data_IF_027927666583
#
_entry.id   IF_027927666583
#
_cell.length_a   1.000
_cell.length_b   1.000
_cell.length_c   1.000
_cell.angle_alpha   90.00
_cell.angle_beta   90.00
_cell.angle_gamma   90.00
#
_symmetry.space_group_name_H-M   'P 1'
#
loop_
_entity.id
_entity.type
_entity.pdbx_description
1 polymer ?
#
# COMPACT_ATOMS: atom_id res chain seq x y z
N UNK A 1 10.96 15.24 4.30
CA UNK A 1 11.86 14.91 3.18
C UNK A 1 12.23 13.77 2.52
N UNK A 2 11.80 13.72 1.32
CA UNK A 2 11.93 12.16 0.76
C UNK A 2 13.69 12.44 0.30
N UNK A 3 14.09 10.97 0.97
CA UNK A 3 15.88 11.34 0.52
C UNK A 3 15.98 10.61 -0.83
N UNK A 4 16.25 11.34 -1.68
CA UNK A 4 16.27 11.36 -3.60
C UNK A 4 17.38 10.88 -3.53
N UNK A 5 18.33 10.16 -2.95
CA UNK A 5 19.42 9.18 -2.73
C UNK A 5 18.59 7.86 -2.60
N UNK A 6 17.46 7.50 -2.06
CA UNK A 6 16.42 6.25 -1.46
C UNK A 6 15.50 6.25 -2.20
N UNK A 7 15.03 7.07 -3.24
CA UNK A 7 14.00 6.90 -4.79
C UNK A 7 15.12 6.03 -5.71
N UNK A 8 16.25 7.52 -5.55
CA UNK A 8 16.75 6.02 -6.97
C UNK A 8 17.22 4.86 -6.84
N UNK A 9 17.47 4.33 -5.40
CA UNK A 9 17.98 3.29 -5.19
C UNK A 9 16.64 2.29 -5.25
N UNK A 10 16.05 2.58 -4.19
CA UNK A 10 14.20 2.06 -5.01
C UNK A 10 14.26 1.77 -6.66
N UNK A 11 14.32 2.62 -7.44
CA UNK A 11 13.58 2.84 -8.32
C UNK A 11 14.88 1.56 -9.49
N UNK A 12 16.06 2.08 -9.27
CA UNK A 12 17.35 0.98 -9.70
C UNK A 12 16.83 -0.46 -9.15
N UNK A 13 16.49 -0.63 -8.32
CA UNK A 13 16.75 -1.89 -7.82
C UNK A 13 14.78 -2.29 -8.29
N UNK A 14 13.82 -1.52 -8.36
CA UNK A 14 12.77 -2.27 -9.25
C UNK A 14 13.42 -2.68 -10.55
N UNK A 15 13.90 -1.69 -11.25
CA UNK A 15 14.41 -1.79 -12.89
C UNK A 15 15.11 -3.37 -13.16
N UNK A 16 15.90 -3.35 -12.13
CA UNK A 16 16.64 -4.61 -11.98
C UNK A 16 15.73 -6.11 -11.88
N UNK A 17 14.85 -5.72 -10.93
CA UNK A 17 14.31 -7.11 -11.06
C UNK A 17 13.55 -7.30 -12.25
N UNK A 18 12.49 -6.16 -12.77
CA UNK A 18 12.03 -6.22 -13.98
C UNK A 18 12.69 -6.90 -15.44
N UNK A 19 13.74 -6.58 -15.33
CA UNK A 19 15.15 -7.14 -16.41
C UNK A 19 15.63 -8.21 -16.35
N UNK A 20 15.40 -8.85 -14.82
CA UNK A 20 15.95 -10.16 -14.26
C UNK A 20 15.04 -11.18 -14.87
N UNK A 21 15.85 -12.25 -15.78
CA UNK A 21 14.95 -13.64 -16.34
C UNK A 21 14.78 -14.24 -14.99
N UNK A 22 13.04 -14.81 -14.98
CA UNK A 22 12.24 -15.44 -14.25
C UNK A 22 13.17 -17.02 -13.57
N UNK A 23 13.87 -17.59 -14.26
CA UNK A 23 14.43 -18.60 -13.58
C UNK A 23 15.76 -18.50 -12.71
N UNK A 24 15.82 -17.10 -12.66
CA UNK A 24 16.79 -17.13 -11.73
C UNK A 24 16.75 -16.96 -10.28
N UNK A 25 15.59 -16.13 -10.24
CA UNK A 25 15.13 -16.35 -8.86
C UNK A 25 15.04 -17.64 -8.13
N UNK A 26 14.50 -18.43 -8.92
CA UNK A 26 14.78 -20.05 -8.15
C UNK A 26 16.61 -20.39 -7.49
N UNK A 27 17.32 -19.37 -7.72
CA UNK A 27 18.81 -19.80 -7.49
C UNK A 27 19.11 -18.96 -6.41
N UNK A 28 19.82 -19.46 -5.65
CA UNK A 28 20.39 -18.79 -4.52
C UNK A 28 21.40 -17.57 -5.17
N UNK A 29 20.78 -16.10 -4.75
CA UNK A 29 21.34 -15.10 -5.60
C UNK A 29 21.13 -14.06 -4.40
N UNK A 30 22.13 -13.42 -4.03
CA UNK A 30 22.41 -12.03 -2.74
C UNK A 30 22.09 -11.43 -3.62
N UNK A 31 22.43 -10.70 -4.59
CA UNK A 31 22.16 -9.32 -5.58
C UNK A 31 20.94 -9.73 -5.52
N UNK A 32 20.23 -10.04 -6.18
CA UNK A 32 18.60 -10.09 -6.06
C UNK A 32 17.90 -10.21 -4.77
N UNK A 33 18.38 -11.12 -4.16
CA UNK A 33 17.75 -10.78 -2.91
C UNK A 33 18.13 -9.69 -2.20
N UNK A 34 19.45 -8.65 -2.10
CA UNK A 34 19.24 -7.52 -1.84
C UNK A 34 18.13 -6.33 -2.38
N UNK A 35 18.38 -6.64 -3.90
CA UNK A 35 17.54 -5.78 -4.74
C UNK A 35 15.98 -6.01 -4.42
N UNK A 36 15.46 -7.39 -4.02
CA UNK A 36 14.08 -6.95 -3.77
C UNK A 36 13.88 -6.82 -2.40
N UNK A 37 14.79 -6.71 -1.55
CA UNK A 37 14.55 -5.94 -0.05
C UNK A 37 14.70 -4.32 0.01
N UNK A 38 15.44 -4.00 -0.91
CA UNK A 38 15.22 -2.16 -1.11
C UNK A 38 14.12 -2.05 -2.39
N UNK A 39 13.75 -2.72 -3.10
CA UNK A 39 12.24 -2.39 -4.00
C UNK A 39 11.33 -2.62 -3.10
N UNK A 40 11.15 -3.69 -2.00
CA UNK A 40 9.71 -3.82 -1.29
C UNK A 40 9.75 -2.80 -0.19
N UNK A 41 11.31 -1.74 0.38
CA UNK A 41 11.35 -1.08 1.17
C UNK A 41 10.39 0.17 0.30
N UNK A 42 11.24 0.35 -0.41
CA UNK A 42 10.63 1.62 -1.26
C UNK A 42 9.44 1.54 -2.00
N UNK A 43 8.80 0.58 -2.13
CA UNK A 43 7.60 0.24 -2.67
C UNK A 43 6.42 0.91 -1.37
N UNK A 44 6.65 0.18 0.17
CA UNK A 44 6.27 0.37 1.00
C UNK A 44 6.03 1.74 1.17
N UNK A 45 7.19 2.45 1.36
CA UNK A 45 7.60 3.82 1.59
C UNK A 45 6.57 4.64 0.62
N UNK A 46 6.64 4.40 -0.44
CA UNK A 46 6.11 5.35 -1.58
C UNK A 46 4.29 5.10 -1.56
N UNK A 47 3.98 4.06 -0.70
CA UNK A 47 1.83 4.10 -0.26
C UNK A 47 1.87 4.10 1.17
N UNK A 48 3.17 4.62 1.93
CA UNK A 48 2.46 5.10 3.19
C UNK A 48 1.84 6.16 3.76
N UNK A 49 2.04 7.23 2.62
CA UNK A 49 0.75 8.15 2.29
C UNK A 49 -0.70 8.36 2.18
N UNK A 50 -0.70 6.95 1.70
CA UNK A 50 -2.16 6.40 1.32
C UNK A 50 -2.97 5.53 2.51
N UNK A 51 -1.77 4.76 3.20
CA UNK A 51 -2.22 4.19 4.38
C UNK A 51 -1.65 4.42 5.46
N UNK A 52 -2.61 5.44 5.90
CA UNK A 52 -2.30 6.02 7.34
C UNK A 52 -2.40 5.26 8.42
N UNK A 53 -3.10 4.62 8.53
CA UNK A 53 -3.42 3.80 9.68
C UNK A 53 -2.71 2.60 9.49
N UNK A 54 -1.87 2.00 9.00
CA UNK A 54 -0.81 0.96 8.50
C UNK A 54 0.29 1.06 10.17
N UNK A 55 0.22 0.56 10.83
CA UNK A 55 1.26 -0.07 11.94
C UNK A 55 2.15 0.69 11.91
N UNK A 56 3.05 0.18 10.82
CA UNK A 56 4.54 0.27 10.42
C UNK A 56 4.61 1.53 9.80
N UNK A 57 5.34 2.39 10.66
CA UNK A 57 6.36 3.84 9.95
C UNK A 57 7.02 2.92 8.19
N UNK A 58 8.07 2.04 8.65
CA UNK A 58 8.46 1.12 7.87
C UNK A 58 8.65 -0.11 7.49
N UNK A 59 8.85 -0.73 6.41
CA UNK A 59 9.36 -2.06 6.26
C UNK A 59 10.78 -2.37 7.12
N UNK A 60 10.42 -3.62 7.89
CA UNK A 60 11.73 -4.04 8.35
C UNK A 60 12.12 -5.64 7.97
N UNK A 61 13.07 -5.01 7.26
CA UNK A 61 14.16 -6.12 6.44
C UNK A 61 15.29 -6.92 7.14
N UNK A 62 15.84 -6.31 8.30
CA UNK A 62 16.92 -6.99 8.72
C UNK A 62 16.73 -7.63 9.89
N UNK A 63 17.19 -9.05 9.69
CA UNK A 63 17.20 -10.27 10.31
C UNK A 63 16.00 -10.86 9.93
N UNK A 64 14.77 -10.42 9.25
CA UNK A 64 13.76 -10.93 8.85
C UNK A 64 13.55 -12.05 7.47
N UNK A 65 12.91 -12.76 7.50
CA UNK A 65 12.94 -13.77 6.05
C UNK A 65 11.88 -12.78 5.27
N UNK A 66 11.81 -13.87 4.35
CA UNK A 66 10.78 -13.61 2.80
C UNK A 66 8.97 -13.87 3.39
N UNK A 67 8.56 -14.16 4.15
CA UNK A 67 7.38 -14.46 4.83
C UNK A 67 7.16 -13.19 5.82
N UNK A 68 8.03 -13.21 6.82
CA UNK A 68 8.00 -11.71 7.64
C UNK A 68 7.81 -10.49 6.92
N UNK A 69 8.29 -10.85 6.14
CA UNK A 69 8.40 -9.19 4.93
C UNK A 69 7.24 -8.89 4.77
N UNK A 70 6.74 -10.15 3.78
CA UNK A 70 5.26 -10.13 3.50
C UNK A 70 4.03 -9.80 3.82
N UNK A 71 4.13 -10.57 4.86
CA UNK A 71 3.33 -10.19 6.15
C UNK A 71 3.69 -8.45 7.03
N UNK A 72 4.21 -8.04 6.63
CA UNK A 72 4.30 -6.49 7.16
C UNK A 72 3.63 -5.86 5.99
N UNK A 73 4.05 -6.19 4.81
CA UNK A 73 3.41 -5.31 3.25
C UNK A 73 1.70 -5.55 3.35
N UNK A 74 1.13 -7.13 3.59
CA UNK A 74 -0.25 -7.26 3.71
C UNK A 74 -0.51 -6.22 4.94
N UNK A 75 -0.24 -6.59 5.76
CA UNK A 75 -0.75 -5.74 6.99
C UNK A 75 -1.01 -4.04 6.56
N UNK A 76 -0.10 -3.77 6.14
CA UNK A 76 -0.08 -2.26 5.77
C UNK A 76 -1.41 -2.39 4.92
N UNK A 77 -1.92 -3.16 3.72
CA UNK A 77 -2.97 -2.81 2.33
C UNK A 77 -4.21 -3.08 3.12
N UNK A 78 -4.09 -3.78 4.58
CA UNK A 78 -5.56 -4.09 5.31
C UNK A 78 -6.14 -2.96 5.23
N UNK A 79 -6.15 -1.43 6.40
CA UNK A 79 -6.84 -0.29 5.75
C UNK A 79 -7.43 0.55 4.78
N UNK A 80 -6.54 0.38 3.49
CA UNK A 80 -6.29 0.78 2.42
C UNK A 80 -7.84 -0.20 1.68
N UNK A 81 -7.86 -1.62 1.84
CA UNK A 81 -8.96 -2.28 1.45
C UNK A 81 -10.24 -1.43 1.87
N UNK A 82 -10.42 -1.39 3.35
CA UNK A 82 -11.37 -1.04 3.64
C UNK A 82 -11.99 0.42 3.58
N UNK A 83 -11.25 1.42 3.56
CA UNK A 83 -10.95 2.87 2.83
C UNK A 83 -12.00 2.55 1.56
N UNK A 84 -11.32 2.00 0.61
CA UNK A 84 -11.52 1.91 -0.80
C UNK A 84 -13.48 1.49 -0.83
N UNK A 85 -13.46 0.01 -0.04
CA UNK A 85 -14.84 -0.72 -0.09
C UNK A 85 -15.93 0.81 0.43
N UNK A 86 -15.66 1.64 1.27
CA UNK A 86 -16.69 2.58 2.09
C UNK A 86 -16.90 3.63 0.36
N UNK A 87 -15.42 3.80 0.04
CA UNK A 87 -15.61 5.32 -0.84
C UNK A 87 -16.46 4.30 -2.25
N UNK A 88 -16.19 3.44 -2.59
CA UNK A 88 -16.86 2.70 -3.56
C UNK A 88 -18.38 2.64 -3.65
N UNK A 89 -18.92 2.28 -2.25
CA UNK A 89 -20.13 2.04 -1.68
C UNK A 89 -20.64 3.85 -2.00
N UNK A 90 -20.34 4.59 -1.40
CA UNK A 90 -20.40 6.38 -1.30
C UNK A 90 -20.19 6.58 -2.70
N UNK A 91 -19.83 6.43 -3.60
CA UNK A 91 -20.24 6.59 -4.59
C UNK A 91 -21.58 6.10 -5.87
N UNK A 92 -21.74 5.13 -5.14
CA UNK A 92 -23.09 4.18 -5.35
C UNK A 92 -23.83 4.63 -4.99
N UNK A 93 -24.39 5.22 -3.99
CA UNK A 93 -25.37 6.14 -3.75
C UNK A 93 -25.32 7.57 -4.15
N UNK A 94 -24.01 7.93 -4.40
CA UNK A 94 -23.95 9.37 -4.89
C UNK A 94 -23.45 8.87 -6.14
N UNK A 95 -23.65 8.88 -7.25
CA UNK A 95 -22.74 8.65 -8.77
C UNK A 95 -22.37 10.46 -9.31
N UNK A 96 -22.99 11.04 -8.66
CA UNK A 96 -22.51 12.51 -9.26
C UNK A 96 -21.57 13.15 -8.61
N UNK A 97 -20.62 12.41 -7.32
CA UNK A 97 -19.59 12.98 -6.40
C UNK A 97 -18.26 12.56 -7.56
N UNK A 98 -18.78 11.18 -8.58
CA UNK A 98 -17.34 10.96 -9.41
C UNK A 98 -17.26 11.82 -9.98
N UNK A 99 -17.84 12.40 -10.89
CA UNK A 99 -17.81 13.80 -11.73
C UNK A 99 -17.00 15.03 -11.17
N UNK A 100 -17.30 15.21 -9.93
CA UNK A 100 -16.50 16.31 -9.17
C UNK A 100 -14.64 16.05 -9.24
N UNK A 101 -14.75 14.43 -8.19
CA UNK A 101 -13.32 14.64 -8.77
C UNK A 101 -12.47 14.22 -9.72
N UNK A 102 -13.25 13.81 -10.78
CA UNK A 102 -12.01 13.86 -11.85
C UNK A 102 -12.12 14.96 -12.61
N UNK A 103 -13.33 16.18 -12.64
CA UNK A 103 -13.08 17.26 -12.91
C UNK A 103 -12.15 18.27 -12.25
N UNK A 104 -12.01 18.16 -10.88
CA UNK A 104 -11.34 18.84 -10.49
C UNK A 104 -9.84 18.24 -11.01
N UNK A 105 -9.32 16.50 -11.17
CA UNK A 105 -8.02 16.19 -11.65
C UNK A 105 -7.67 17.26 -12.91
N UNK A 106 -8.59 17.36 -13.57
CA UNK A 106 -8.19 18.12 -15.20
C UNK A 106 -7.87 19.86 -15.17
N UNK A 107 -8.46 20.13 -13.56
CA UNK A 107 -8.39 21.65 -13.50
C UNK A 107 -7.19 21.69 -13.07
N UNK A 108 -6.51 21.16 -12.16
CA UNK A 108 -5.18 21.50 -11.28
C UNK A 108 -4.24 20.13 -11.89
N UNK A 109 -3.05 20.77 -12.34
CA UNK A 109 -2.33 19.39 -13.02
C UNK A 109 -0.87 19.33 -12.23
N UNK A 110 -1.75 18.68 -10.66
CA UNK A 110 -0.94 18.07 -9.74
C UNK A 110 -1.76 17.24 -8.74
N UNK A 111 -1.79 15.89 -8.03
CA UNK A 111 -2.08 15.28 -7.58
C UNK A 111 -1.84 15.58 -6.25
N UNK A 112 -2.76 16.60 -6.14
CA UNK A 112 -2.54 17.15 -4.33
C UNK A 112 -3.72 16.43 -4.03
N UNK A 113 -3.91 15.46 -3.42
CA UNK A 113 -5.11 14.63 -2.73
C UNK A 113 -5.12 15.23 -1.30
N UNK A 114 -5.87 16.87 -1.18
CA UNK A 114 -6.24 17.22 0.29
C UNK A 114 -7.30 15.86 1.13
N UNK A 115 -6.85 15.22 1.66
CA UNK A 115 -7.84 14.46 2.76
C UNK A 115 -8.17 15.93 3.66
N UNK A 116 -9.60 16.13 3.21
CA UNK A 116 -10.49 17.03 4.10
C UNK A 116 -10.72 16.31 5.01
N UNK A 117 -9.86 16.23 6.24
CA UNK A 117 -10.45 15.63 7.53
C UNK A 117 -11.98 16.45 7.93
N UNK A 118 -12.78 16.21 6.91
CA UNK A 118 -14.11 16.36 7.71
C UNK A 118 -14.48 15.75 8.88
N UNK A 119 -14.06 16.22 10.06
CA UNK A 119 -14.39 15.35 11.46
C UNK A 119 -16.27 15.73 11.28
N UNK A 120 -16.43 14.50 11.98
CA UNK A 120 -18.39 14.26 12.38
C UNK A 120 -18.64 13.22 11.27
N UNK A 121 -18.13 11.76 11.65
CA UNK A 121 -19.16 10.91 11.22
C UNK A 121 -18.84 9.62 12.32
N UNK A 122 -19.87 9.71 12.62
CA UNK A 122 -20.64 9.04 14.06
C UNK A 122 -19.74 7.93 14.45
N UNK A 123 -18.55 7.73 15.90
CA UNK A 123 -18.27 6.12 15.93
C UNK A 123 -19.93 5.51 16.33
N UNK A 124 -20.67 4.76 14.83
CA UNK A 124 -20.93 4.05 15.13
C UNK A 124 -20.43 2.15 14.98
N UNK A 125 -20.47 1.84 16.39
CA UNK A 125 -19.40 0.35 16.19
C UNK A 125 -20.44 -0.61 15.41
N UNK A 126 -20.19 -0.37 14.36
CA UNK A 126 -20.12 -2.13 13.42
C UNK A 126 -19.08 -2.47 13.74
N UNK A 127 -19.46 -3.75 14.61
CA UNK A 127 -18.34 -4.85 15.09
C UNK A 127 -18.48 -5.85 13.82
N UNK A 128 -17.97 -5.97 12.37
CA UNK A 128 -18.08 -6.91 11.89
C UNK A 128 -16.99 -7.89 12.30
N UNK A 129 -17.82 -8.35 13.47
CA UNK A 129 -17.64 -9.75 13.96
C UNK A 129 -16.26 -10.55 12.62
N UNK A 130 -15.37 -11.00 13.20
CA UNK A 130 -14.07 -12.29 13.65
C UNK A 130 -14.98 -13.20 13.09
N UNK A 131 -14.74 -13.41 11.50
CA UNK A 131 -15.68 -14.40 10.75
C UNK A 131 -15.24 -15.54 11.60
N UNK A 132 -15.78 -16.46 12.03
CA UNK A 132 -15.47 -17.44 13.12
C UNK A 132 -14.55 -18.55 11.84
N UNK A 133 -13.75 -18.68 11.95
CA UNK A 133 -13.52 -20.02 10.94
C UNK A 133 -14.03 -21.53 11.91
N UNK A 134 -15.14 -21.91 11.55
CA UNK A 134 -15.33 -23.01 12.08
C UNK A 134 -14.76 -24.33 11.04
N UNK A 135 -13.68 -24.49 11.49
CA UNK A 135 -13.27 -25.92 11.24
C UNK A 135 -14.60 -26.82 11.80
N UNK A 136 -15.03 -27.63 11.02
CA UNK A 136 -16.20 -28.56 11.64
C UNK A 136 -15.96 -29.90 10.87
N UNK A 137 -15.25 -31.08 11.56
CA UNK A 137 -14.63 -32.27 11.52
C UNK A 137 -13.97 -33.17 10.19
#
# INVERSE_FOLDING_TARGET
MRNTGDEKAGMAAINKLKSTDPPLFLSPNTDLSLASRIASQYLFASLKPYTPKSPFDQLLTDGFDAEQIWQQIDVQSQPLISSLKREIKRFEKNPDQISNLFAKSVANGGLEMEIKENGDVGLDGDSDELDELSDED
#
